data_IF_895204674110
#
_entry.id   IF_895204674110
#
_cell.length_a   1.000
_cell.length_b   1.000
_cell.length_c   1.000
_cell.angle_alpha   90.00
_cell.angle_beta   90.00
_cell.angle_gamma   90.00
#
_symmetry.space_group_name_H-M   'P 1'
#
loop_
_entity.id
_entity.type
_entity.pdbx_description
1 polymer ?
#
# COMPACT_ATOMS: atom_id res chain seq x y z
N UNK A 1 19.07 -5.69 -22.20
CA UNK A 1 19.50 -6.98 -22.69
C UNK A 1 20.49 -7.70 -22.13
N UNK A 2 20.22 -9.20 -21.83
CA UNK A 2 21.68 -9.96 -21.17
C UNK A 2 22.72 -9.19 -20.41
N UNK A 3 22.11 -8.22 -19.61
CA UNK A 3 22.44 -7.95 -18.47
C UNK A 3 22.54 -8.38 -17.57
N UNK A 4 23.38 -8.65 -16.48
CA UNK A 4 23.33 -9.46 -15.61
C UNK A 4 22.94 -8.41 -14.41
N UNK A 5 21.77 -8.52 -14.07
CA UNK A 5 21.79 -8.00 -12.29
C UNK A 5 21.73 -8.96 -11.06
N UNK A 6 21.99 -8.26 -10.07
CA UNK A 6 22.01 -8.60 -8.93
C UNK A 6 20.72 -8.35 -7.96
N UNK A 7 20.08 -9.23 -7.44
CA UNK A 7 18.42 -8.90 -6.75
C UNK A 7 18.96 -9.40 -5.22
N UNK A 8 18.83 -8.65 -4.11
CA UNK A 8 18.54 -8.84 -2.44
C UNK A 8 17.71 -9.04 -2.01
N UNK A 9 17.42 -9.26 -0.87
CA UNK A 9 16.07 -8.97 -0.12
C UNK A 9 15.80 -7.86 0.04
N UNK A 10 14.33 -7.42 -0.45
CA UNK A 10 13.83 -5.93 -0.40
C UNK A 10 13.93 -5.48 -1.75
N UNK A 11 14.32 -5.97 -2.66
CA UNK A 11 14.52 -5.28 -4.22
C UNK A 11 13.34 -5.79 -4.89
N UNK A 12 13.10 -5.11 -5.61
CA UNK A 12 11.61 -4.78 -6.67
C UNK A 12 12.55 -5.54 -7.61
N UNK A 13 11.92 -6.15 -8.53
CA UNK A 13 12.22 -6.94 -9.91
C UNK A 13 11.85 -6.30 -11.05
N UNK A 14 12.86 -5.05 -11.84
CA UNK A 14 12.46 -4.12 -12.51
C UNK A 14 12.22 -4.42 -13.81
N UNK A 15 12.99 -5.66 -14.28
CA UNK A 15 12.80 -6.05 -15.51
C UNK A 15 12.80 -8.30 -15.52
N UNK A 16 11.75 -8.67 -16.21
CA UNK A 16 11.88 -10.08 -16.65
C UNK A 16 13.36 -10.90 -16.87
N UNK A 17 13.40 -11.76 -15.59
CA UNK A 17 14.69 -12.09 -15.83
C UNK A 17 14.76 -13.65 -15.41
N UNK A 18 16.16 -14.71 -15.78
CA UNK A 18 16.16 -16.07 -15.36
C UNK A 18 17.37 -16.13 -14.42
N UNK A 19 17.04 -16.37 -13.45
CA UNK A 19 18.10 -16.57 -12.21
C UNK A 19 19.80 -17.40 -12.63
N UNK A 20 20.83 -17.23 -12.95
CA UNK A 20 22.34 -17.92 -13.40
C UNK A 20 22.41 -18.40 -12.25
N UNK A 21 22.46 -18.05 -10.63
CA UNK A 21 22.90 -18.32 -9.60
C UNK A 21 22.24 -17.59 -8.42
N UNK A 22 21.99 -18.22 -6.99
CA UNK A 22 21.82 -17.88 -6.07
C UNK A 22 20.47 -18.97 -6.12
N UNK A 23 19.39 -18.52 -4.86
CA UNK A 23 17.67 -19.10 -4.71
C UNK A 23 17.54 -17.50 -3.60
N UNK A 24 16.17 -17.50 -4.01
CA UNK A 24 15.43 -16.21 -3.61
C UNK A 24 13.92 -16.80 -3.24
N UNK A 25 13.94 -16.23 -2.21
CA UNK A 25 11.69 -15.96 -2.26
C UNK A 25 11.37 -15.06 -2.94
N UNK A 26 10.28 -15.10 -3.30
CA UNK A 26 10.08 -14.08 -4.41
C UNK A 26 8.19 -13.79 -3.75
N UNK A 27 8.03 -12.81 -3.80
CA UNK A 27 6.40 -12.55 -3.60
C UNK A 27 5.98 -12.16 -5.00
N UNK A 28 4.95 -12.73 -5.44
CA UNK A 28 4.64 -12.41 -6.91
C UNK A 28 3.30 -12.31 -6.80
N UNK A 29 2.61 -11.35 -5.13
CA UNK A 29 0.99 -10.90 -5.19
C UNK A 29 0.54 -9.63 -6.36
N UNK A 30 1.70 -9.00 -6.46
CA UNK A 30 1.04 -8.19 -7.13
C UNK A 30 0.75 -8.28 -8.76
N UNK A 31 1.30 -9.34 -9.32
CA UNK A 31 0.73 -10.19 -10.31
C UNK A 31 -0.39 -11.16 -9.82
N UNK A 32 0.12 -12.17 -9.72
CA UNK A 32 -1.18 -13.35 -9.22
C UNK A 32 -2.05 -13.00 -8.65
N UNK A 33 -2.03 -11.85 -7.08
CA UNK A 33 -2.83 -11.55 -6.05
C UNK A 33 -2.77 -12.84 -5.27
N UNK A 34 -1.89 -13.66 -5.36
CA UNK A 34 -1.81 -14.50 -4.14
C UNK A 34 -0.44 -14.11 -3.26
N UNK A 35 -0.62 -14.34 -2.06
CA UNK A 35 0.69 -13.62 -0.82
C UNK A 35 1.66 -14.23 -0.66
N UNK A 36 1.48 -16.02 -0.88
CA UNK A 36 2.93 -17.04 -0.60
C UNK A 36 4.06 -16.70 -1.32
N UNK A 37 4.58 -16.86 -0.62
CA UNK A 37 6.15 -16.65 -1.10
C UNK A 37 6.55 -17.73 -1.56
N UNK A 38 7.17 -17.95 -2.89
CA UNK A 38 7.81 -18.67 -3.81
C UNK A 38 8.94 -19.02 -3.98
N UNK A 39 9.73 -20.00 -3.51
CA UNK A 39 11.38 -20.41 -3.69
C UNK A 39 11.65 -19.98 -5.09
N UNK A 40 12.60 -19.60 -5.70
CA UNK A 40 13.08 -20.09 -7.05
C UNK A 40 14.14 -19.86 -6.89
N UNK A 41 14.79 -20.75 -8.22
CA UNK A 41 16.44 -21.28 -8.05
C UNK A 41 17.29 -20.98 -9.69
N UNK A 42 18.13 -21.31 -9.73
CA UNK A 42 18.87 -21.37 -10.71
C UNK A 42 17.84 -21.74 -12.12
N UNK A 43 18.09 -21.28 -12.97
CA UNK A 43 16.91 -21.50 -14.49
C UNK A 43 15.75 -21.13 -14.12
N UNK A 44 15.34 -20.61 -13.12
CA UNK A 44 14.02 -19.89 -13.15
C UNK A 44 13.70 -18.77 -13.29
N UNK A 45 12.48 -18.15 -13.69
CA UNK A 45 12.22 -16.76 -14.24
C UNK A 45 11.84 -15.91 -13.13
N UNK A 46 12.02 -14.86 -13.56
CA UNK A 46 11.87 -13.77 -12.53
C UNK A 46 11.10 -12.79 -13.14
N UNK A 47 10.00 -12.33 -12.89
CA UNK A 47 8.65 -11.44 -13.09
C UNK A 47 8.93 -9.89 -12.87
N UNK A 48 9.23 -9.08 -13.59
CA UNK A 48 9.25 -7.94 -13.38
C UNK A 48 7.57 -7.81 -12.46
N UNK A 49 8.29 -6.57 -11.22
CA UNK A 49 7.12 -6.07 -11.09
C UNK A 49 6.78 -7.11 -9.39
N UNK A 50 7.39 -8.21 -9.09
CA UNK A 50 7.66 -8.87 -8.62
C UNK A 50 8.70 -8.37 -7.33
N UNK A 51 8.93 -8.67 -5.95
CA UNK A 51 9.31 -8.72 -4.37
C UNK A 51 10.48 -9.54 -4.37
N UNK A 52 11.94 -9.41 -3.98
CA UNK A 52 12.51 -10.40 -3.19
C UNK A 52 12.47 -10.49 -1.92
N UNK A 53 11.79 -11.57 -1.15
CA UNK A 53 11.46 -11.52 -0.28
C UNK A 53 12.29 -11.36 1.29
N UNK A 54 13.54 -13.10 0.74
CA UNK A 54 15.24 -13.34 1.28
C UNK A 54 15.37 -13.84 0.12
N UNK A 55 16.74 -13.78 0.39
CA UNK A 55 18.16 -14.71 -0.16
C UNK A 55 18.61 -13.67 -0.90
N UNK A 56 19.27 -14.03 -2.36
CA UNK A 56 20.08 -12.90 -2.89
C UNK A 56 20.48 -13.94 -4.47
N UNK A 57 20.30 -13.76 -5.16
CA UNK A 57 20.39 -13.93 -6.67
C UNK A 57 21.52 -13.30 -7.61
N UNK A 58 21.81 -14.42 -8.87
CA UNK A 58 22.65 -13.24 -10.28
C UNK A 58 21.37 -13.71 -10.86
N UNK A 59 20.52 -12.54 -11.92
CA UNK A 59 19.91 -12.91 -12.75
C UNK A 59 20.40 -12.47 -14.47
N UNK A 60 20.10 -13.04 -15.38
CA UNK A 60 19.92 -12.34 -16.69
C UNK A 60 18.88 -11.49 -17.22
N UNK A 61 18.68 -10.69 -17.44
CA UNK A 61 17.59 -9.64 -17.98
C UNK A 61 17.33 -10.73 -19.58
N UNK A 62 15.93 -10.56 -19.61
CA UNK A 62 15.29 -11.25 -21.00
C UNK A 62 14.70 -10.05 -21.48
N UNK A 63 13.66 -9.02 -20.68
CA UNK A 63 12.36 -8.78 -21.25
C UNK A 63 12.82 -6.98 -20.52
N UNK A 64 13.19 -6.49 -21.24
CA UNK A 64 13.31 -4.80 -20.40
C UNK A 64 12.37 -3.63 -20.91
N UNK A 65 12.06 -2.53 -20.07
CA UNK A 65 11.14 -1.55 -20.50
C UNK A 65 9.63 -2.33 -21.25
N UNK A 66 9.26 -1.83 -22.46
CA UNK A 66 8.20 -1.48 -23.01
C UNK A 66 7.71 -3.47 -23.42
N UNK A 67 8.65 -3.92 -23.21
CA UNK A 67 8.11 -5.77 -23.23
C UNK A 67 8.59 -6.60 -21.49
N UNK A 68 8.56 -6.48 -20.79
CA UNK A 68 8.78 -6.56 -19.42
C UNK A 68 7.16 -7.09 -19.45
N UNK A 69 6.39 -7.97 -18.74
CA UNK A 69 5.45 -8.38 -18.02
C UNK A 69 4.77 -7.42 -17.38
N UNK A 70 5.47 -6.25 -16.72
CA UNK A 70 4.63 -5.47 -15.69
C UNK A 70 4.32 -4.95 -17.02
N UNK A 71 5.21 -3.89 -17.44
CA UNK A 71 4.85 -3.17 -18.36
C UNK A 71 3.42 -3.25 -19.79
N UNK A 72 3.20 -4.83 -20.32
CA UNK A 72 2.20 -5.43 -20.87
C UNK A 72 0.76 -5.56 -20.50
N UNK A 73 1.47 -5.69 -18.59
CA UNK A 73 -0.26 -5.78 -18.19
C UNK A 73 -0.40 -4.41 -17.99
N UNK A 74 0.26 -3.58 -17.71
CA UNK A 74 0.46 -1.91 -17.46
C UNK A 74 -0.55 -1.14 -18.72
N UNK A 75 -0.04 -1.31 -20.36
CA UNK A 75 -0.57 -1.02 -21.18
C UNK A 75 -2.19 -1.78 -21.81
N UNK A 76 -2.25 -3.42 -21.05
CA UNK A 76 -3.46 -3.54 -21.38
C UNK A 76 -4.23 -3.10 -20.83
N UNK A 77 -4.15 -2.69 -19.24
CA UNK A 77 -5.14 -1.77 -17.94
C UNK A 77 -5.48 -0.75 -18.65
N UNK A 78 -4.41 0.22 -19.52
CA UNK A 78 -5.02 1.34 -20.02
C UNK A 78 -5.82 1.12 -21.09
N UNK A 79 -5.66 0.41 -21.82
CA UNK A 79 -6.00 0.28 -23.02
C UNK A 79 -7.63 0.26 -22.89
N UNK A 80 -7.84 -0.85 -21.85
CA UNK A 80 -9.06 -0.87 -21.24
C UNK A 80 -10.30 -0.06 -19.88
N UNK A 81 -9.70 0.68 -20.03
CA UNK A 81 -9.64 2.48 -19.29
C UNK A 81 -10.14 3.34 -20.66
N UNK A 82 -11.11 3.24 -21.08
CA UNK A 82 -11.42 4.38 -22.34
C UNK A 82 -11.73 5.31 -21.91
N UNK A 83 -11.11 6.62 -21.51
CA UNK A 83 -11.44 7.57 -20.59
C UNK A 83 -12.69 8.12 -19.77
N UNK A 84 -13.40 7.52 -18.87
CA UNK A 84 -14.98 8.62 -18.35
C UNK A 84 -14.58 9.77 -18.81
N UNK A 85 -15.39 10.55 -19.40
CA UNK A 85 -15.37 11.46 -19.02
C UNK A 85 -16.17 11.97 -18.19
N UNK A 86 -15.86 13.30 -17.30
CA UNK A 86 -16.40 14.09 -16.04
C UNK A 86 -17.94 13.70 -16.56
N UNK A 87 -18.53 13.47 -15.12
CA UNK A 87 -20.18 13.67 -15.51
C UNK A 87 -20.61 15.12 -15.49
N UNK A 88 -19.85 16.20 -15.04
CA UNK A 88 -19.85 17.52 -15.29
C UNK A 88 -20.33 17.94 -16.83
N UNK A 89 -19.09 17.67 -17.68
CA UNK A 89 -18.61 18.06 -18.95
C UNK A 89 -19.56 17.05 -19.69
N UNK A 90 -19.60 15.81 -19.63
CA UNK A 90 -20.65 14.84 -20.13
C UNK A 90 -22.51 15.88 -19.76
N UNK A 91 -22.73 16.19 -18.75
CA UNK A 91 -23.94 16.87 -18.59
C UNK A 91 -23.77 17.99 -19.22
N UNK A 92 -22.86 18.39 -19.46
CA UNK A 92 -22.69 19.80 -20.33
C UNK A 92 -22.73 19.87 -21.64
N UNK A 93 -22.53 19.20 -22.25
CA UNK A 93 -22.43 18.65 -23.41
C UNK A 93 -23.39 17.67 -23.77
N UNK A 94 -24.48 17.07 -23.03
CA UNK A 94 -25.86 16.87 -22.65
C UNK A 94 -26.82 18.20 -23.66
N UNK A 95 -26.68 19.08 -22.20
CA UNK A 95 -27.21 20.41 -22.94
C UNK A 95 -27.03 21.14 -24.04
N UNK A 96 -25.72 21.44 -23.84
CA UNK A 96 -25.20 21.66 -25.31
C UNK A 96 -25.97 20.70 -26.48
N UNK A 97 -25.79 19.68 -26.66
CA UNK A 97 -26.43 19.22 -27.64
C UNK A 97 -28.00 19.04 -27.79
N UNK A 98 -28.52 19.36 -26.69
CA UNK A 98 -30.57 19.60 -26.54
C UNK A 98 -30.58 21.31 -26.82
N UNK A 99 -30.12 21.69 -26.42
CA UNK A 99 -30.08 23.32 -27.12
C UNK A 99 -29.41 23.50 -29.10
N UNK A 100 -28.67 22.44 -29.38
CA UNK A 100 -28.19 22.25 -30.62
C UNK A 100 -29.85 21.85 -31.27
N UNK A 101 -29.92 21.16 -30.86
CA UNK A 101 -31.71 20.38 -31.74
C UNK A 101 -32.52 21.31 -31.45
N UNK A 102 -32.75 22.25 -30.22
CA UNK A 102 -33.93 23.32 -30.43
C UNK A 102 -33.75 25.01 -31.20
N UNK A 103 -32.34 24.70 -31.25
CA UNK A 103 -31.60 26.05 -32.25
C UNK A 103 -31.95 25.83 -33.89
N UNK A 104 -31.55 24.75 -34.38
CA UNK A 104 -32.19 24.55 -35.96
C UNK A 104 -33.58 24.82 -36.32
N UNK A 105 -34.46 24.39 -35.52
CA UNK A 105 -35.91 24.75 -35.85
C UNK A 105 -36.43 25.92 -35.30
N UNK A 106 -35.37 26.79 -34.30
CA UNK A 106 -35.82 28.06 -34.01
C UNK A 106 -34.88 29.26 -35.43
N UNK A 107 -34.16 28.81 -35.89
CA UNK A 107 -33.62 29.54 -36.48
C UNK A 107 -33.89 29.42 -38.19
N UNK A 108 -34.40 28.36 -38.36
CA UNK A 108 -35.71 28.16 -39.40
C UNK A 108 -36.53 29.19 -39.19
N UNK A 109 -37.38 29.62 -38.04
CA UNK A 109 -38.90 29.71 -38.02
C UNK A 109 -38.42 31.69 -37.96
N UNK A 110 -36.93 31.96 -37.65
CA UNK A 110 -36.89 33.13 -37.64
C UNK A 110 -36.36 33.75 -39.10
N UNK A 111 -35.52 32.92 -39.91
CA UNK A 111 -35.54 33.15 -41.08
C UNK A 111 -36.79 32.80 -41.80
N UNK A 112 -37.28 32.29 -41.49
CA UNK A 112 -38.54 32.42 -42.48
C UNK A 112 -39.66 33.61 -42.46
N UNK A 113 -39.60 33.73 -40.51
CA UNK A 113 -40.04 35.10 -40.29
C UNK A 113 -39.54 36.90 -40.99
N UNK A 114 -38.55 36.27 -40.94
CA UNK A 114 -37.72 37.77 -41.59
C UNK A 114 -37.83 38.24 -42.84
N UNK A 115 -38.02 36.68 -43.42
CA UNK A 115 -37.32 36.59 -44.99
C UNK A 115 -39.31 36.72 -45.90
N UNK A 116 -40.14 35.89 -45.08
CA UNK A 116 -41.62 36.09 -45.82
C UNK A 116 -42.20 37.11 -45.43
N UNK A 117 -42.59 37.18 -43.98
CA UNK A 117 -43.16 38.00 -43.27
C UNK A 117 -42.70 39.84 -43.09
N UNK A 118 -41.30 39.73 -43.19
CA UNK A 118 -40.81 41.51 -43.01
C UNK A 118 -40.32 41.42 -44.47
N UNK A 119 -40.87 40.88 -45.72
CA UNK A 119 -39.89 40.58 -46.89
C UNK A 119 -38.85 41.76 -46.70
N UNK A 120 -37.64 40.98 -46.19
CA UNK A 120 -36.37 41.47 -45.78
C UNK A 120 -35.65 40.75 -47.25
N UNK A 121 -34.79 41.29 -47.39
CA UNK A 121 -33.12 40.47 -48.12
C UNK A 121 -32.91 39.15 -47.75
N UNK A 122 -32.63 38.08 -48.20
CA UNK A 122 -32.11 37.09 -47.83
C UNK A 122 -30.91 37.42 -47.28
N UNK A 123 -29.93 38.83 -47.84
CA UNK A 123 -28.51 38.43 -46.81
C UNK A 123 -28.81 39.30 -45.43
N UNK A 124 -29.82 40.11 -45.23
CA UNK A 124 -30.03 40.69 -44.09
C UNK A 124 -30.77 39.54 -43.15
N UNK A 125 -31.83 38.85 -43.85
CA UNK A 125 -32.40 37.71 -42.82
C UNK A 125 -31.53 36.62 -42.49
N UNK A 126 -30.43 36.16 -43.52
CA UNK A 126 -29.33 35.01 -42.78
C UNK A 126 -28.87 35.91 -41.36
N UNK A 127 -28.13 37.30 -41.79
CA UNK A 127 -27.59 37.84 -40.51
C UNK A 127 -28.08 38.03 -39.34
N UNK A 128 -29.58 38.51 -39.55
CA UNK A 128 -30.34 38.31 -38.50
C UNK A 128 -30.57 36.92 -37.85
N UNK A 129 -30.77 36.03 -38.61
CA UNK A 129 -30.89 34.65 -37.67
C UNK A 129 -29.72 33.92 -36.81
N UNK A 130 -28.71 34.31 -38.16
CA UNK A 130 -26.99 33.99 -37.49
C UNK A 130 -26.83 34.62 -35.60
N UNK A 131 -27.02 36.08 -35.96
CA UNK A 131 -26.77 36.97 -34.60
C UNK A 131 -27.78 36.23 -33.32
N UNK A 132 -29.17 36.40 -33.65
CA UNK A 132 -30.31 35.72 -32.65
C UNK A 132 -29.61 34.20 -32.37
N UNK A 133 -29.12 33.15 -33.00
CA UNK A 133 -28.80 31.98 -33.31
C UNK A 133 -27.79 32.02 -32.54
N UNK A 134 -26.57 33.02 -32.72
CA UNK A 134 -24.90 32.51 -31.57
C UNK A 134 -25.52 33.00 -30.41
N UNK A 135 -26.57 34.26 -29.81
CA UNK A 135 -26.38 34.66 -28.62
C UNK A 135 -27.54 33.39 -27.74
N UNK A 136 -27.82 32.28 -28.40
CA UNK A 136 -28.86 31.32 -27.73
C UNK A 136 -28.11 30.25 -27.52
N UNK A 137 -26.62 30.20 -27.93
CA UNK A 137 -25.39 29.05 -27.78
C UNK A 137 -25.03 29.00 -25.88
N UNK A 138 -24.61 29.00 -24.92
CA UNK A 138 -24.40 28.97 -23.98
C UNK A 138 -22.76 28.55 -23.62
N UNK A 139 -22.39 29.49 -24.93
CA UNK A 139 -20.32 29.34 -24.71
C UNK A 139 -19.75 29.43 -23.06
N UNK A 140 -20.27 30.16 -22.51
CA UNK A 140 -20.01 30.91 -21.41
C UNK A 140 -19.92 29.63 -20.01
N UNK A 141 -20.63 28.37 -20.29
CA UNK A 141 -20.95 27.91 -19.42
C UNK A 141 -19.77 26.87 -19.43
N UNK A 142 -18.95 26.68 -20.89
CA UNK A 142 -17.97 25.55 -20.89
C UNK A 142 -16.60 26.35 -20.35
N UNK A 143 -16.39 27.39 -20.82
CA UNK A 143 -15.38 28.48 -20.07
C UNK A 143 -15.28 28.45 -18.94
N UNK A 144 -16.74 28.59 -18.21
CA UNK A 144 -16.60 28.91 -16.74
C UNK A 144 -15.89 27.92 -15.98
N UNK A 145 -16.46 26.21 -16.56
CA UNK A 145 -16.24 24.86 -15.84
C UNK A 145 -14.96 24.69 -16.54
N UNK A 146 -14.43 25.09 -17.13
CA UNK A 146 -12.85 25.06 -17.62
C UNK A 146 -11.93 25.61 -17.19
N UNK A 147 -12.25 27.39 -16.54
CA UNK A 147 -11.52 27.57 -15.82
C UNK A 147 -11.20 27.44 -14.32
N UNK A 148 -12.56 27.04 -13.97
CA UNK A 148 -12.75 26.53 -12.83
C UNK A 148 -12.21 25.74 -12.25
N UNK A 149 -11.95 24.55 -13.03
CA UNK A 149 -11.61 23.37 -13.01
C UNK A 149 -9.52 23.74 -13.13
N UNK A 150 -9.10 24.10 -14.25
CA UNK A 150 -7.51 25.08 -14.15
C UNK A 150 -6.81 25.52 -12.94
N UNK A 151 -8.18 26.47 -12.36
CA UNK A 151 -7.77 27.22 -11.55
C UNK A 151 -7.56 26.89 -10.13
N UNK A 152 -8.49 25.44 -9.82
CA UNK A 152 -8.52 24.48 -9.25
C UNK A 152 -7.15 23.31 -9.50
N UNK A 153 -7.24 22.89 -10.03
CA UNK A 153 -5.62 22.28 -10.31
C UNK A 153 -4.60 22.92 -10.54
N UNK A 154 -3.85 24.31 -10.71
CA UNK A 154 -3.28 25.42 -10.29
C UNK A 154 -3.19 25.23 -8.32
N UNK A 155 -4.29 25.48 -7.95
CA UNK A 155 -4.59 25.55 -6.46
C UNK A 155 -3.94 24.26 -5.94
N UNK A 156 -4.09 23.16 -6.40
CA UNK A 156 -3.81 21.77 -5.43
C UNK A 156 -1.96 22.10 -5.98
N UNK A 157 -1.59 22.17 -7.51
CA UNK A 157 -0.47 22.23 -7.70
C UNK A 157 0.62 22.85 -6.69
N UNK A 158 0.06 24.04 -6.26
CA UNK A 158 0.57 24.61 -5.29
C UNK A 158 1.09 24.65 -3.80
N UNK A 159 -0.27 23.36 -3.72
CA UNK A 159 -0.22 22.57 -2.61
C UNK A 159 0.74 20.71 -2.49
N UNK A 160 1.64 21.15 -3.34
CA UNK A 160 2.80 20.31 -3.76
C UNK A 160 2.06 18.63 -4.13
N UNK A 161 0.41 19.01 -5.26
CA UNK A 161 -0.78 18.23 -4.91
C UNK A 161 -0.66 18.00 -6.88
N UNK A 162 0.34 16.93 -6.89
CA UNK A 162 0.18 16.92 -8.36
C UNK A 162 -1.21 16.46 -9.27
N UNK A 163 -2.20 16.92 -9.55
CA UNK A 163 -3.12 16.57 -10.41
C UNK A 163 -2.93 15.61 -11.93
N UNK A 164 -3.50 14.52 -12.06
CA UNK A 164 -3.09 13.66 -13.01
C UNK A 164 -4.03 13.89 -14.37
N UNK A 165 -5.18 14.62 -14.05
CA UNK A 165 -6.44 14.49 -14.58
C UNK A 165 -7.37 15.43 -13.84
N UNK A 166 -7.91 17.00 -14.41
CA UNK A 166 -9.18 17.86 -14.32
C UNK A 166 -10.28 16.97 -13.99
N UNK A 167 -10.64 16.19 -14.39
CA UNK A 167 -11.42 15.07 -13.60
C UNK A 167 -11.24 14.50 -12.32
N UNK A 168 -10.15 14.22 -11.72
CA UNK A 168 -10.12 13.95 -10.52
C UNK A 168 -10.30 15.24 -9.68
N UNK A 169 -10.79 16.31 -9.23
CA UNK A 169 -10.75 17.35 -8.68
C UNK A 169 -12.54 17.17 -8.30
N UNK A 170 -13.40 16.98 -9.82
CA UNK A 170 -14.79 16.68 -10.03
C UNK A 170 -15.20 15.54 -8.66
N UNK A 171 -13.79 14.16 -9.20
CA UNK A 171 -14.27 13.16 -8.20
C UNK A 171 -14.23 13.02 -6.97
N UNK A 172 -13.19 13.71 -6.28
CA UNK A 172 -13.22 14.43 -4.92
C UNK A 172 -13.87 15.46 -4.40
N UNK A 173 -14.51 15.80 -5.07
CA UNK A 173 -15.42 17.03 -4.47
C UNK A 173 -16.94 15.98 -4.08
N UNK A 174 -17.06 14.91 -4.86
CA UNK A 174 -17.97 13.72 -4.37
C UNK A 174 -17.78 12.61 -3.87
N UNK A 175 -16.40 12.59 -3.17
CA UNK A 175 -16.38 11.61 -2.21
C UNK A 175 -17.38 11.76 -0.96
N UNK A 176 -17.94 10.57 -1.01
CA UNK A 176 -18.62 10.51 0.64
C UNK A 176 -18.06 9.05 1.05
N UNK A 177 -17.42 8.64 0.74
CA UNK A 177 -16.68 7.13 0.90
C UNK A 177 -15.18 7.02 0.91
N UNK A 178 -14.31 7.13 1.72
CA UNK A 178 -12.98 6.52 1.32
C UNK A 178 -12.54 5.35 1.94
N UNK A 179 -11.67 4.42 1.35
CA UNK A 179 -11.52 3.18 1.80
C UNK A 179 -9.94 3.35 1.67
N UNK A 180 -9.32 2.86 2.73
CA UNK A 180 -7.87 2.70 3.15
C UNK A 180 -7.43 1.70 3.45
N UNK A 181 -5.86 1.52 2.73
CA UNK A 181 -5.90 0.48 3.68
C UNK A 181 -4.64 0.67 4.88
N UNK A 182 -4.62 -0.14 5.74
CA UNK A 182 -3.84 0.10 7.15
C UNK A 182 -2.71 0.14 6.90
N UNK A 183 -1.69 -0.68 6.40
CA UNK A 183 -0.26 -0.83 6.31
C UNK A 183 0.44 0.25 5.49
N UNK A 184 0.85 0.84 5.87
CA UNK A 184 1.89 2.15 5.13
C UNK A 184 1.27 3.23 4.62
N UNK A 185 -0.54 3.15 5.11
CA UNK A 185 -1.47 4.42 4.73
C UNK A 185 -2.09 4.94 5.81
N UNK A 186 -2.56 4.38 6.98
CA UNK A 186 -2.49 4.70 8.35
C UNK A 186 -1.48 4.16 9.36
N UNK A 187 -0.84 3.43 9.29
CA UNK A 187 0.45 2.86 9.78
C UNK A 187 1.49 3.77 8.99
N UNK A 188 2.78 3.86 9.22
CA UNK A 188 4.40 4.09 8.33
C UNK A 188 4.21 2.90 8.05
N UNK A 189 5.15 2.38 7.25
CA UNK A 189 5.64 1.59 6.19
C UNK A 189 7.05 1.01 6.58
N UNK A 190 7.57 1.04 8.00
CA UNK A 190 8.48 0.70 9.15
C UNK A 190 8.05 0.31 10.18
N UNK A 191 8.90 -1.03 10.69
CA UNK A 191 8.32 -1.38 11.80
C UNK A 191 9.05 -0.50 12.84
N UNK A 192 8.64 -0.30 13.95
CA UNK A 192 9.64 0.27 15.15
C UNK A 192 9.51 -0.93 16.41
N UNK A 193 10.45 -0.77 17.50
CA UNK A 193 10.42 -1.55 18.77
C UNK A 193 9.86 -0.53 19.38
N UNK A 194 8.54 -0.69 20.14
CA UNK A 194 7.86 -0.35 20.82
C UNK A 194 8.20 -0.18 22.58
N UNK A 195 9.10 -1.64 22.49
CA UNK A 195 9.19 -1.80 24.17
C UNK A 195 10.14 -3.22 24.36
N UNK A 196 10.93 -3.66 25.30
CA UNK A 196 10.75 -4.68 25.46
C UNK A 196 10.98 -5.08 26.99
N UNK A 197 10.58 -6.46 27.16
CA UNK A 197 10.44 -6.70 28.00
C UNK A 197 11.52 -7.91 28.99
N UNK A 198 11.86 -7.81 30.20
CA UNK A 198 13.48 -8.62 30.40
C UNK A 198 12.54 -9.91 31.04
N UNK A 199 12.90 -11.45 30.48
CA UNK A 199 12.80 -12.60 30.96
C UNK A 199 13.60 -13.44 31.58
N UNK A 200 14.65 -12.82 32.11
CA UNK A 200 15.67 -13.43 32.97
C UNK A 200 16.03 -12.38 34.02
N UNK A 201 17.14 -12.76 35.13
CA UNK A 201 17.68 -11.55 36.28
C UNK A 201 18.86 -11.09 35.55
N UNK A 202 18.97 -10.66 34.48
CA UNK A 202 20.38 -9.75 34.29
C UNK A 202 19.63 -8.81 34.39
N UNK A 203 20.82 -7.16 34.12
CA UNK A 203 20.63 -5.94 33.91
C UNK A 203 19.82 -5.18 32.70
N UNK A 204 18.97 -4.73 32.65
CA UNK A 204 18.20 -4.45 31.21
C UNK A 204 19.63 -4.09 30.78
N UNK A 205 20.39 -2.85 30.88
CA UNK A 205 21.42 -2.30 30.15
C UNK A 205 22.30 -3.52 29.50
N UNK A 206 22.45 -5.05 30.37
CA UNK A 206 23.73 -6.06 29.56
C UNK A 206 22.53 -6.69 28.47
N UNK A 207 21.21 -6.99 28.75
CA UNK A 207 20.39 -7.22 28.14
C UNK A 207 20.43 -6.79 26.83
N UNK A 208 20.42 -5.28 26.87
CA UNK A 208 20.13 -4.85 25.24
C UNK A 208 21.72 -4.18 24.86
N UNK A 209 22.29 -4.54 25.75
CA UNK A 209 24.17 -4.66 25.03
C UNK A 209 24.10 -5.67 24.21
N UNK A 210 23.63 -6.81 24.87
CA UNK A 210 23.51 -8.39 24.18
C UNK A 210 22.22 -8.32 22.61
N UNK A 211 21.14 -7.98 22.63
CA UNK A 211 20.63 -7.76 21.42
C UNK A 211 21.15 -6.62 20.62
N UNK A 212 22.08 -5.70 20.79
CA UNK A 212 22.73 -4.89 19.92
C UNK A 212 24.14 -5.49 18.99
N UNK A 213 24.36 -6.66 20.31
CA UNK A 213 25.89 -7.60 19.75
C UNK A 213 25.15 -8.23 18.51
N UNK A 214 23.92 -9.18 18.73
CA UNK A 214 23.28 -9.81 17.88
C UNK A 214 22.66 -9.40 16.53
N UNK A 215 22.38 -8.04 16.62
CA UNK A 215 21.73 -7.57 15.33
C UNK A 215 22.78 -6.96 14.98
N UNK A 216 23.95 -6.88 15.70
CA UNK A 216 25.14 -5.80 14.66
C UNK A 216 25.11 -7.21 13.82
N UNK A 217 25.91 -8.42 14.13
CA UNK A 217 26.26 -9.33 13.46
C UNK A 217 24.72 -9.87 12.14
N UNK A 218 23.53 -9.50 12.68
CA UNK A 218 22.41 -9.95 11.48
C UNK A 218 22.42 -9.00 10.22
N UNK A 219 22.20 -9.07 9.08
CA UNK A 219 21.86 -8.09 7.73
C UNK A 219 20.41 -7.53 7.95
N UNK A 220 20.47 -6.53 7.75
CA UNK A 220 18.85 -5.96 8.13
C UNK A 220 17.54 -6.21 6.57
N UNK A 221 17.72 -7.54 6.47
CA UNK A 221 17.02 -8.08 5.64
C UNK A 221 15.62 -7.83 5.94
N UNK A 222 15.03 -8.12 6.34
CA UNK A 222 13.73 -7.99 6.90
C UNK A 222 13.03 -6.59 7.85
N UNK A 223 11.89 -6.49 7.75
CA UNK A 223 11.57 -4.77 8.44
C UNK A 223 11.47 -5.45 10.27
N UNK A 224 11.60 -6.27 10.57
CA UNK A 224 11.94 -6.38 12.24
C UNK A 224 13.04 -5.92 12.56
N UNK A 225 14.32 -7.08 11.82
CA UNK A 225 15.66 -6.65 11.69
C UNK A 225 15.73 -5.40 12.11
N UNK A 226 15.33 -4.97 10.80
CA UNK A 226 15.87 -3.46 10.88
C UNK A 226 15.22 -2.69 11.67
N UNK A 227 14.02 -2.81 12.36
CA UNK A 227 13.86 -2.28 13.42
C UNK A 227 14.38 -2.46 14.51
N UNK A 228 14.65 -3.79 15.25
CA UNK A 228 15.87 -3.91 16.08
C UNK A 228 16.98 -3.56 16.12
N UNK A 229 17.62 -3.21 15.15
CA UNK A 229 18.92 -2.97 14.72
C UNK A 229 18.81 -1.09 15.01
N UNK A 230 17.73 -0.57 14.66
CA UNK A 230 17.04 0.94 14.69
C UNK A 230 17.48 1.15 16.18
N UNK A 231 16.87 0.51 17.42
CA UNK A 231 16.87 0.60 18.41
C UNK A 231 17.77 0.06 19.16
N UNK A 232 18.13 -0.75 19.08
CA UNK A 232 19.29 -1.56 19.96
C UNK A 232 20.77 -1.52 19.06
N UNK A 233 21.36 -0.11 19.26
CA UNK A 233 22.24 0.72 18.19
C UNK A 233 23.91 0.68 19.03
N UNK A 234 23.47 -0.25 19.97
CA UNK A 234 24.96 0.13 20.69
C UNK A 234 25.65 -1.10 20.94
N UNK A 235 26.36 -1.75 19.94
CA UNK A 235 27.33 -3.06 20.25
C UNK A 235 28.31 -2.77 21.23
N UNK A 236 28.74 -3.71 22.06
CA UNK A 236 29.92 -3.74 22.64
C UNK A 236 30.86 -4.29 21.61
N UNK A 237 31.33 -4.82 20.80
CA UNK A 237 31.89 -5.67 19.26
C UNK A 237 32.48 -6.40 20.01
N UNK A 238 31.86 -7.34 20.59
CA UNK A 238 31.76 -9.28 20.97
C UNK A 238 31.85 -9.93 19.48
N UNK A 239 32.62 -10.84 19.48
CA UNK A 239 33.63 -11.38 18.61
C UNK A 239 32.24 -12.21 17.97
N UNK A 240 31.77 -11.77 16.52
CA UNK A 240 31.14 -12.71 16.08
C UNK A 240 31.75 -14.54 15.29
N UNK A 241 31.34 -15.18 15.74
CA UNK A 241 31.16 -16.41 15.30
C UNK A 241 31.28 -17.08 14.17
N UNK A 242 29.75 -16.82 14.40
CA UNK A 242 28.87 -17.34 12.89
C UNK A 242 27.73 -16.75 12.92
N UNK A 243 26.83 -16.24 11.61
CA UNK A 243 25.17 -16.00 12.05
C UNK A 243 24.86 -16.76 11.07
N UNK A 244 23.26 -16.94 11.25
CA UNK A 244 22.26 -17.40 10.27
C UNK A 244 21.56 -16.14 9.83
N UNK A 245 20.79 -15.87 8.67
CA UNK A 245 20.20 -15.15 8.58
C UNK A 245 18.20 -15.39 8.98
N UNK A 246 17.26 -14.80 8.63
CA UNK A 246 16.34 -15.17 8.74
C UNK A 246 15.62 -15.90 8.07
N UNK A 247 14.52 -17.56 8.96
CA UNK A 247 14.43 -18.64 7.83
C UNK A 247 12.92 -18.03 7.76
N UNK A 248 12.39 -18.10 6.41
CA UNK A 248 10.62 -17.88 6.35
C UNK A 248 10.25 -19.35 6.75
N UNK A 249 10.59 -20.35 6.90
CA UNK A 249 10.36 -21.77 6.81
C UNK A 249 10.37 -21.86 8.69
N UNK A 250 11.22 -21.62 9.55
CA UNK A 250 11.73 -21.80 11.16
C UNK A 250 11.17 -20.55 11.81
N UNK A 251 11.02 -19.62 11.10
CA UNK A 251 10.94 -17.83 11.51
C UNK A 251 11.82 -17.65 12.71
N UNK A 252 12.83 -17.78 12.89
CA UNK A 252 14.03 -17.34 13.37
C UNK A 252 15.07 -16.79 12.29
N UNK A 253 16.27 -16.24 13.23
CA UNK A 253 17.42 -15.63 13.33
C UNK A 253 18.32 -16.14 14.42
N UNK A 254 19.57 -16.26 14.51
CA UNK A 254 20.76 -17.23 15.02
C UNK A 254 21.99 -16.09 14.82
N UNK A 255 22.71 -15.80 15.40
CA UNK A 255 24.20 -15.66 16.24
C UNK A 255 24.98 -16.11 17.17
N UNK A 256 25.76 -17.17 16.57
CA UNK A 256 27.27 -17.16 17.72
C UNK A 256 28.26 -16.38 18.11
N UNK A 257 28.00 -15.56 19.31
CA UNK A 257 29.11 -15.15 20.34
C UNK A 257 29.87 -15.45 20.93
N UNK A 258 31.06 -15.45 20.99
CA UNK A 258 31.53 -16.07 22.57
C UNK A 258 31.28 -16.26 23.61
N UNK A 259 30.54 -15.42 23.82
CA UNK A 259 29.39 -15.43 24.69
C UNK A 259 28.01 -16.79 24.84
N UNK A 260 28.10 -17.41 23.78
CA UNK A 260 27.05 -18.19 23.70
C UNK A 260 26.08 -17.99 21.95
N UNK A 261 25.50 -19.10 21.99
CA UNK A 261 24.27 -18.93 20.89
C UNK A 261 23.45 -18.66 21.10
N UNK A 262 22.67 -17.61 20.16
CA UNK A 262 21.49 -16.83 20.72
C UNK A 262 20.81 -17.07 19.23
N UNK A 263 19.24 -16.90 19.70
CA UNK A 263 18.57 -16.97 18.71
C UNK A 263 17.32 -15.84 18.82
N UNK A 264 16.57 -15.22 17.29
CA UNK A 264 15.83 -14.50 17.57
C UNK A 264 14.99 -14.80 16.76
N UNK A 265 12.98 -15.01 17.33
CA UNK A 265 12.34 -15.11 16.39
C UNK A 265 10.87 -14.90 17.03
N UNK A 266 9.50 -15.68 16.34
CA UNK A 266 8.60 -15.66 16.74
C UNK A 266 8.39 -16.78 18.31
N UNK A 267 7.54 -16.60 18.85
CA UNK A 267 7.84 -17.29 20.48
C UNK A 267 7.35 -18.71 20.30
N UNK A 268 6.30 -18.88 19.58
CA UNK A 268 5.55 -20.27 19.12
C UNK A 268 6.30 -20.93 18.31
N UNK A 269 7.83 -20.22 17.33
CA UNK A 269 8.58 -21.62 16.88
C UNK A 269 9.42 -21.73 17.79
N UNK A 270 9.87 -20.87 18.46
CA UNK A 270 11.41 -21.08 18.86
C UNK A 270 11.58 -21.73 20.64
N UNK A 271 10.29 -21.47 20.96
CA UNK A 271 10.45 -21.89 22.63
C UNK A 271 9.58 -23.45 22.74
N UNK A 272 9.43 -23.95 21.61
CA UNK A 272 9.27 -25.20 21.41
C UNK A 272 7.61 -25.38 22.25
N UNK A 273 6.65 -24.53 21.61
CA UNK A 273 5.43 -24.28 22.65
C UNK A 273 5.72 -24.37 24.26
N UNK A 274 6.63 -23.63 24.72
CA UNK A 274 6.51 -23.31 26.24
C UNK A 274 6.68 -22.16 26.62
N UNK A 275 5.79 -21.41 25.99
CA UNK A 275 5.54 -19.71 26.74
C UNK A 275 5.93 -19.38 28.08
N UNK A 276 5.28 -20.36 28.97
CA UNK A 276 5.24 -20.38 30.42
C UNK A 276 4.39 -18.98 30.76
N UNK A 277 4.79 -18.34 31.60
CA UNK A 277 4.37 -16.98 32.06
C UNK A 277 3.94 -16.13 31.14
N UNK A 278 4.78 -15.56 30.45
CA UNK A 278 4.90 -14.74 29.14
C UNK A 278 3.47 -14.93 28.21
N UNK A 279 2.85 -15.51 28.42
CA UNK A 279 1.50 -16.14 27.00
C UNK A 279 0.76 -15.33 26.81
N UNK A 280 0.70 -14.65 28.29
CA UNK A 280 -0.62 -13.53 28.94
C UNK A 280 0.17 -12.04 27.94
N UNK A 281 1.15 -12.01 27.97
CA UNK A 281 2.16 -10.77 27.30
C UNK A 281 2.00 -10.72 26.01
N UNK A 282 1.76 -12.01 25.23
CA UNK A 282 2.53 -12.15 23.56
C UNK A 282 0.88 -12.45 23.56
N UNK A 283 -0.66 -12.63 24.30
CA UNK A 283 -1.92 -12.33 23.66
C UNK A 283 -2.00 -11.41 23.49
N UNK A 284 -1.55 -10.21 24.51
CA UNK A 284 -2.35 -9.04 24.73
C UNK A 284 -1.58 -8.12 23.85
N UNK A 285 0.01 -8.30 23.79
CA UNK A 285 0.35 -7.57 21.99
C UNK A 285 -0.11 -7.78 21.53
N UNK A 286 -0.47 -8.91 20.70
CA UNK A 286 -1.17 -9.69 19.58
C UNK A 286 -2.43 -8.83 19.26
N UNK A 287 -3.30 -8.71 20.21
CA UNK A 287 -4.45 -8.15 20.15
C UNK A 287 -4.79 -6.76 20.23
N UNK A 288 -3.48 -6.15 20.28
CA UNK A 288 -3.07 -4.77 20.17
C UNK A 288 -2.35 -4.67 18.89
N UNK A 289 -2.59 -5.24 18.20
CA UNK A 289 -1.38 -5.42 16.71
C UNK A 289 -0.28 -5.56 16.48
N UNK A 290 0.46 -6.11 17.62
CA UNK A 290 1.69 -5.51 17.93
C UNK A 290 2.67 -7.66 18.31
N UNK A 291 3.50 -7.11 17.15
CA UNK A 291 4.37 -8.34 17.15
C UNK A 291 5.35 -9.11 18.08
N UNK A 292 5.26 -9.73 18.96
CA UNK A 292 6.24 -10.13 20.07
C UNK A 292 7.60 -11.24 19.36
N UNK A 293 8.70 -10.54 19.44
CA UNK A 293 9.96 -11.51 19.11
C UNK A 293 10.52 -12.09 20.78
N UNK A 294 10.71 -12.96 20.57
CA UNK A 294 11.05 -13.97 21.68
C UNK A 294 12.98 -13.51 21.13
N UNK A 295 13.81 -13.61 22.02
CA UNK A 295 15.15 -13.27 22.33
C UNK A 295 15.86 -13.94 23.51
N UNK A 296 16.39 -15.33 23.03
CA UNK A 296 16.77 -16.81 23.66
C UNK A 296 18.39 -16.80 23.57
N UNK A 297 18.74 -17.84 24.33
CA UNK A 297 20.38 -18.32 24.65
C UNK A 297 19.98 -19.84 23.98
N UNK A 298 20.18 -20.11 23.22
CA UNK A 298 20.29 -21.26 22.73
C UNK A 298 21.23 -22.49 22.98
N UNK A 299 20.92 -23.86 23.31
CA UNK A 299 22.03 -24.50 24.66
C UNK A 299 22.78 -25.38 23.04
N UNK A 300 22.24 -25.26 22.10
CA UNK A 300 22.72 -26.42 21.19
C UNK A 300 23.36 -25.14 19.85
N UNK A 301 24.54 -25.65 18.78
CA UNK A 301 24.32 -24.44 17.68
C UNK A 301 24.05 -24.65 16.47
N UNK A 302 23.33 -23.59 16.37
CA UNK A 302 21.90 -23.03 15.43
C UNK A 302 22.57 -23.42 13.94
N UNK A 303 22.33 -24.07 13.30
CA UNK A 303 22.31 -24.67 11.77
C UNK A 303 21.23 -23.94 10.75
N UNK A 304 20.43 -23.02 11.37
CA UNK A 304 19.66 -22.49 9.86
C UNK A 304 18.34 -23.54 10.13
N UNK A 305 18.22 -24.89 11.08
CA UNK A 305 17.52 -25.54 10.30
C UNK A 305 15.94 -25.43 12.03
N UNK A 306 15.42 -26.56 12.04
CA UNK A 306 14.57 -26.51 13.44
C UNK A 306 15.33 -26.61 14.66
N UNK A 307 15.54 -25.72 15.35
CA UNK A 307 15.68 -25.84 16.54
C UNK A 307 15.35 -27.41 17.13
N UNK A 308 16.29 -28.24 17.88
CA UNK A 308 16.33 -29.24 18.56
C UNK A 308 16.42 -29.15 20.12
N UNK A 309 17.04 -27.81 20.55
CA UNK A 309 17.55 -28.26 22.21
C UNK A 309 16.45 -27.07 22.77
N UNK A 310 16.71 -27.14 23.97
CA UNK A 310 16.07 -25.95 24.76
C UNK A 310 16.66 -24.49 24.19
N UNK A 311 15.59 -23.37 24.53
CA UNK A 311 16.04 -21.83 24.31
C UNK A 311 15.45 -21.15 25.53
N UNK A 312 16.42 -20.96 26.56
CA UNK A 312 16.30 -19.61 27.41
C UNK A 312 15.99 -18.60 27.22
N UNK A 313 14.78 -18.25 27.76
CA UNK A 313 14.11 -16.72 27.44
C UNK A 313 14.99 -15.74 28.06
N UNK A 314 15.13 -14.71 27.16
CA UNK A 314 16.19 -13.46 27.70
C UNK A 314 15.31 -12.20 27.86
N UNK A 315 14.92 -12.07 26.65
CA UNK A 315 14.22 -10.68 26.42
C UNK A 315 12.34 -11.40 25.37
N UNK A 316 11.51 -10.51 25.47
CA UNK A 316 10.10 -10.43 24.55
C UNK A 316 10.72 -9.11 23.82
N UNK A 317 10.68 -8.71 22.40
CA UNK A 317 10.87 -7.55 22.23
C UNK A 317 9.36 -7.12 21.23
N UNK A 318 8.90 -6.47 21.66
CA UNK A 318 7.68 -5.71 21.32
C UNK A 318 7.77 -4.57 20.02
N UNK A 319 7.40 -4.82 18.77
CA UNK A 319 7.48 -4.14 17.62
C UNK A 319 6.09 -4.22 16.50
N UNK A 320 5.82 -3.15 16.65
CA UNK A 320 4.53 -2.42 15.71
C UNK A 320 5.13 -1.45 14.80
N UNK A 321 3.73 -1.52 14.01
CA UNK A 321 3.96 -0.12 12.59
C UNK A 321 3.56 1.15 13.47
N UNK A 322 4.29 2.12 13.82
CA UNK A 322 3.67 3.22 14.18
C UNK A 322 2.21 3.82 13.40
N UNK A 323 1.35 3.98 14.26
CA UNK A 323 0.07 5.32 13.45
C UNK A 323 0.94 6.34 12.81
N UNK A 324 0.55 6.88 12.14
CA UNK A 324 1.09 8.15 11.33
C UNK A 324 0.47 9.08 12.21
N UNK A 325 1.60 10.34 12.76
CA UNK A 325 1.33 11.20 13.62
C UNK A 325 0.30 12.24 12.86
N UNK A 326 -0.46 12.17 11.90
CA UNK A 326 -1.22 13.43 11.14
C UNK A 326 -2.50 12.47 10.76
N UNK A 327 -2.37 11.15 11.26
CA UNK A 327 -3.54 10.21 10.74
C UNK A 327 -4.97 10.93 11.50
N UNK A 328 -4.94 10.85 12.78
CA UNK A 328 -5.99 11.69 13.66
C UNK A 328 -6.28 12.58 13.07
N UNK A 329 -5.86 13.89 12.74
CA UNK A 329 -5.95 14.98 12.33
C UNK A 329 -6.79 14.57 10.95
N UNK A 330 -6.10 13.91 10.09
CA UNK A 330 -6.66 13.65 8.83
C UNK A 330 -8.10 13.09 8.44
N UNK A 331 -8.15 12.11 9.61
CA UNK A 331 -9.33 11.34 9.84
C UNK A 331 -10.63 12.69 10.05
N UNK A 332 -10.46 13.00 11.24
CA UNK A 332 -10.82 13.94 11.56
C UNK A 332 -11.51 15.19 10.72
N UNK A 333 -10.62 15.49 10.07
CA UNK A 333 -10.70 16.57 9.44
C UNK A 333 -11.96 15.64 7.70
N UNK A 334 -11.97 14.51 7.24
CA UNK A 334 -12.62 13.75 6.65
C UNK A 334 -13.90 13.73 7.37
N UNK A 335 -14.31 12.98 8.63
CA UNK A 335 -15.28 12.90 9.02
C UNK A 335 -16.13 14.27 9.87
N UNK A 336 -15.48 15.93 9.55
CA UNK A 336 -16.20 16.87 9.59
C UNK A 336 -16.93 17.39 8.08
N UNK A 337 -16.12 16.50 6.75
CA UNK A 337 -16.21 16.71 5.57
C UNK A 337 -17.77 15.84 5.26
N UNK A 338 -18.03 15.18 6.33
CA UNK A 338 -19.16 13.97 6.01
C UNK A 338 -18.52 12.75 5.67
N UNK A 339 -17.11 12.77 4.99
CA UNK A 339 -16.77 11.45 4.39
C UNK A 339 -16.90 10.38 5.73
N UNK A 340 -17.21 9.66 5.15
CA UNK A 340 -17.01 7.77 5.69
C UNK A 340 -15.78 7.25 5.52
N UNK A 341 -15.16 6.66 6.57
CA UNK A 341 -13.93 5.98 6.50
C UNK A 341 -14.21 4.68 6.61
N UNK A 342 -13.74 3.51 5.62
CA UNK A 342 -13.62 1.98 6.10
C UNK A 342 -12.48 1.91 5.14
N UNK A 343 -11.38 0.90 6.67
CA UNK A 343 -10.38 0.41 6.43
C UNK A 343 -10.74 -1.07 5.81
N UNK A 344 -9.58 -1.53 4.62
CA UNK A 344 -9.79 -2.72 4.21
C UNK A 344 -8.19 -2.98 4.29
N UNK A 345 -7.97 -4.34 5.34
CA UNK A 345 -6.83 -5.15 5.44
C UNK A 345 -6.82 -6.65 5.37
N UNK A 346 -5.74 -7.05 5.51
CA UNK A 346 -5.91 -8.63 5.02
C UNK A 346 -5.63 -9.07 6.56
N UNK A 347 -5.08 -8.01 7.69
CA UNK A 347 -5.19 -8.66 8.55
C UNK A 347 -5.71 -8.86 9.72
N UNK A 348 -5.97 -9.41 10.81
CA UNK A 348 -7.10 -9.64 11.84
C UNK A 348 -7.64 -8.73 12.30
N UNK A 349 -9.30 -8.59 12.27
CA UNK A 349 -10.03 -8.01 12.06
C UNK A 349 -10.33 -7.21 13.56
N UNK A 350 -9.61 -8.00 14.75
CA UNK A 350 -9.49 -7.05 15.72
C UNK A 350 -8.73 -5.94 16.08
N UNK A 351 -7.55 -6.74 15.37
CA UNK A 351 -5.83 -5.51 15.27
C UNK A 351 -6.44 -4.22 14.13
N UNK A 352 -7.00 -4.61 13.32
CA UNK A 352 -7.52 -3.57 12.03
C UNK A 352 -8.24 -2.54 13.01
N UNK A 353 -9.50 -3.24 13.39
CA UNK A 353 -10.35 -2.18 14.29
C UNK A 353 -9.62 -1.37 15.63
N UNK A 354 -8.87 -2.17 16.17
CA UNK A 354 -7.82 -1.44 17.26
C UNK A 354 -7.07 -0.01 16.53
N UNK A 355 -6.32 -0.57 15.29
CA UNK A 355 -5.53 0.67 14.58
C UNK A 355 -6.52 1.85 14.15
N UNK A 356 -7.37 1.58 13.85
CA UNK A 356 -8.21 2.79 13.38
C UNK A 356 -8.90 3.48 14.43
N UNK A 357 -9.71 2.63 15.23
CA UNK A 357 -10.11 3.19 16.87
C UNK A 357 -8.66 4.66 17.03
N UNK A 358 -7.38 4.01 17.61
CA UNK A 358 -6.55 4.65 18.02
C UNK A 358 -5.97 5.58 16.54
N UNK A 359 -6.52 5.62 15.67
CA UNK A 359 -6.16 6.62 14.40
C UNK A 359 -7.44 7.68 14.20
N UNK A 360 -8.35 7.61 14.85
CA UNK A 360 -9.34 8.35 15.45
C UNK A 360 -10.53 8.08 14.10
N UNK A 361 -10.47 7.21 13.76
CA UNK A 361 -11.44 6.39 12.56
C UNK A 361 -12.83 6.43 13.19
N UNK A 362 -13.92 7.05 13.15
CA UNK A 362 -15.59 6.56 13.63
C UNK A 362 -16.02 5.34 13.37
N UNK A 363 -16.85 4.78 14.44
CA UNK A 363 -17.21 3.42 14.29
C UNK A 363 -16.23 2.15 13.71
N UNK A 364 -14.94 2.70 13.84
CA UNK A 364 -13.70 2.05 14.22
C UNK A 364 -14.26 0.09 14.58
N UNK A 365 -15.13 0.19 15.88
CA UNK A 365 -15.87 -0.86 16.55
C UNK A 365 -16.36 -1.89 15.47
N UNK A 366 -17.26 -1.90 14.73
CA UNK A 366 -17.71 -2.20 12.94
C UNK A 366 -16.80 -2.73 12.61
N UNK A 367 -16.50 -3.88 12.31
CA UNK A 367 -15.78 -4.77 11.81
C UNK A 367 -16.19 -5.82 11.12
N UNK A 368 -15.46 -6.43 10.45
CA UNK A 368 -16.49 -7.92 9.18
C UNK A 368 -15.19 -8.27 9.23
N UNK A 369 -15.01 -9.70 9.67
CA UNK A 369 -14.35 -10.81 8.43
C UNK A 369 -14.61 -11.29 7.06
N UNK A 370 -13.63 -10.57 6.59
CA UNK A 370 -13.59 -11.12 5.22
C UNK A 370 -14.32 -12.44 4.21
N UNK A 371 -13.55 -13.28 5.64
CA UNK A 371 -13.47 -14.80 4.69
C UNK A 371 -14.73 -15.49 4.76
N UNK A 372 -15.35 -14.55 5.96
CA UNK A 372 -17.09 -15.25 6.36
C UNK A 372 -17.68 -14.98 5.21
N UNK A 373 -17.12 -13.58 4.13
CA UNK A 373 -18.45 -13.33 3.26
C UNK A 373 -18.23 -14.58 1.63
N UNK A 374 -18.84 -14.88 1.55
CA UNK A 374 -18.96 -16.39 0.52
C UNK A 374 -19.71 -15.73 -0.56
N UNK A 375 -20.60 -14.72 -0.86
CA UNK A 375 -21.21 -14.45 -1.93
C UNK A 375 -21.07 -13.07 -2.03
N UNK A 376 -21.66 -12.60 -3.41
CA UNK A 376 -21.66 -11.31 -3.60
C UNK A 376 -22.36 -10.52 -3.10
N UNK A 377 -23.65 -11.00 -2.72
CA UNK A 377 -24.77 -10.18 -1.82
C UNK A 377 -24.22 -9.98 -0.42
N UNK A 378 -23.72 -10.73 -0.04
CA UNK A 378 -22.98 -10.42 1.30
C UNK A 378 -22.05 -9.68 1.25
N UNK A 379 -21.03 -9.53 0.35
CA UNK A 379 -19.97 -8.07 0.17
C UNK A 379 -20.94 -6.90 0.08
N UNK A 380 -21.72 -7.41 -1.27
CA UNK A 380 -22.44 -5.62 -0.99
C UNK A 380 -23.16 -5.33 0.16
N UNK A 381 -23.75 -6.16 0.71
CA UNK A 381 -24.29 -6.23 2.15
C UNK A 381 -23.42 -5.12 3.22
N UNK A 382 -22.34 -5.86 3.37
CA UNK A 382 -20.87 -5.70 4.29
C UNK A 382 -20.36 -4.17 3.55
N UNK A 383 -20.41 -3.75 2.43
CA UNK A 383 -19.90 -2.85 2.28
C UNK A 383 -20.41 -1.52 2.20
N UNK A 384 -22.20 -1.94 2.62
CA UNK A 384 -22.88 -0.94 2.79
C UNK A 384 -23.19 -0.24 3.84
N UNK A 385 -22.94 -1.48 4.84
CA UNK A 385 -23.24 -0.98 6.20
C UNK A 385 -22.22 -0.71 7.03
#
# INVERSE_FOLDING_TARGET
LDDIAVFRAGSQISADAVIIDGTVSVNESLLTGESDEITKKSGDKLMSGSFIVSGSCRARLEHVGTDSYISKLTIQAKKSRKGEQSEMIRSLNRIVKLVGIVIIPIGIILFCQQYILEHNDISSSIQSMVAAVIGMIPEGLFLLASTTLAVSTLRLATGKVLVHDMKCIETLARVDTLCVDKTGTITEGRMSVISFHNACDKPEDEIYHLISDFAAAQSADNAPMLAVKNYFSSPTGCKILSFTGFSSEFKYSSTSLESGNYVMGAPEFISCGNTGDFSELIEENSRRGQRVLLFGKYSGVPDGKKLTESVEPIAFIIIANPIRRNAPETFGFFAEQGVEIKVISGDNPLTVSEIARQAGVKNAEKYIDASSLKTDESIESAVMN
#
